data_IF_245289150114
#
_entry.id   IF_245289150114
#
_cell.length_a   1.000
_cell.length_b   1.000
_cell.length_c   1.000
_cell.angle_alpha   90.00
_cell.angle_beta   90.00
_cell.angle_gamma   90.00
#
_symmetry.space_group_name_H-M   'P 1'
#
loop_
_entity.id
_entity.type
_entity.pdbx_description
1 polymer ?
#
# COMPACT_ATOMS: atom_id res chain seq x y z
N UNK A 1 6.77 -4.92 -14.12
CA UNK A 1 5.87 -5.92 -13.45
C UNK A 1 4.34 -5.87 -14.38
N UNK A 2 4.01 -5.33 -14.78
CA UNK A 2 3.06 -5.34 -15.73
C UNK A 2 1.68 -5.04 -15.43
N UNK A 3 1.82 -4.42 -14.65
CA UNK A 3 0.24 -4.29 -13.68
C UNK A 3 -0.15 -2.77 -14.27
N UNK A 4 -1.01 -3.16 -14.30
CA UNK A 4 -2.21 -1.58 -14.82
C UNK A 4 -2.18 -0.58 -13.66
N UNK A 5 -2.36 0.33 -14.06
CA UNK A 5 -2.58 1.72 -12.59
C UNK A 5 -3.32 2.26 -13.32
N UNK A 6 -4.24 2.47 -12.16
CA UNK A 6 -5.76 4.14 -12.41
C UNK A 6 -5.29 5.18 -10.60
N UNK A 7 -4.41 6.19 -11.44
CA UNK A 7 -4.58 7.20 -10.32
C UNK A 7 -5.18 8.25 -10.43
N UNK A 8 -5.65 8.55 -8.65
CA UNK A 8 -6.59 9.37 -8.73
C UNK A 8 -5.95 10.82 -7.33
N UNK A 9 -6.49 11.77 -7.30
CA UNK A 9 -6.50 12.92 -6.18
C UNK A 9 -7.72 12.67 -5.91
N UNK A 10 -7.70 12.57 -4.91
CA UNK A 10 -9.20 12.61 -4.52
C UNK A 10 -9.02 12.74 -2.66
N UNK A 11 -10.43 13.57 -1.57
CA UNK A 11 -10.29 13.79 -0.18
C UNK A 11 -10.87 13.19 0.14
N UNK A 12 -10.97 11.96 1.46
CA UNK A 12 -11.72 11.80 2.61
C UNK A 12 -13.30 13.42 3.24
N UNK A 13 -12.51 14.15 3.64
CA UNK A 13 -13.00 15.57 3.65
C UNK A 13 -13.43 16.09 2.57
N UNK A 14 -12.64 16.39 1.47
CA UNK A 14 -13.25 17.76 0.79
C UNK A 14 -13.89 17.33 -0.36
N UNK A 15 -13.48 16.16 -0.79
CA UNK A 15 -14.59 15.81 -2.05
C UNK A 15 -15.29 13.98 -2.24
N UNK A 16 -15.80 13.70 -0.56
CA UNK A 16 -16.19 12.78 0.17
C UNK A 16 -17.81 11.96 -1.21
N UNK A 17 -18.16 12.80 -2.20
CA UNK A 17 -19.27 12.68 -2.98
C UNK A 17 -18.15 11.88 -4.44
N UNK A 18 -17.17 12.68 -5.01
CA UNK A 18 -16.48 11.99 -5.96
C UNK A 18 -15.31 10.79 -5.28
N UNK A 19 -15.33 10.64 -4.07
CA UNK A 19 -14.56 9.57 -3.76
C UNK A 19 -15.83 8.33 -4.31
N UNK A 20 -16.86 8.29 -3.07
CA UNK A 20 -17.84 7.18 -3.44
C UNK A 20 -17.97 6.79 -4.45
N UNK A 21 -18.42 8.00 -5.80
CA UNK A 21 -18.57 7.68 -6.71
C UNK A 21 -17.72 6.85 -8.00
N UNK A 22 -16.37 7.12 -7.39
CA UNK A 22 -15.08 6.49 -7.75
C UNK A 22 -14.71 5.07 -7.16
N UNK A 23 -15.23 5.03 -6.08
CA UNK A 23 -15.32 3.48 -5.83
C UNK A 23 -15.94 2.31 -5.92
N UNK A 24 -17.04 3.41 -6.31
CA UNK A 24 -18.55 2.41 -6.78
C UNK A 24 -18.23 2.08 -8.41
N UNK A 25 -17.45 3.29 -9.23
CA UNK A 25 -16.88 3.14 -10.62
C UNK A 25 -15.64 1.92 -11.08
N UNK A 26 -15.02 1.70 -9.77
CA UNK A 26 -14.52 0.64 -9.76
C UNK A 26 -14.25 -1.04 -9.08
N UNK A 27 -15.64 -1.03 -8.40
CA UNK A 27 -16.12 -2.10 -8.47
C UNK A 27 -16.16 -3.20 -9.16
N UNK A 28 -14.86 -4.57 -9.46
CA UNK A 28 -15.16 -5.79 -9.89
C UNK A 28 -14.22 -5.18 -11.37
N UNK A 29 -13.18 -4.12 -11.42
CA UNK A 29 -12.33 -3.40 -12.31
C UNK A 29 -11.01 -3.36 -11.62
N UNK A 30 -10.63 -3.90 -10.37
CA UNK A 30 -9.38 -3.64 -10.03
C UNK A 30 -9.34 -4.54 -8.68
N UNK A 31 -8.19 -5.22 -8.70
CA UNK A 31 -8.14 -5.75 -7.77
C UNK A 31 -7.39 -5.83 -5.99
N UNK A 32 -7.08 -4.54 -5.96
CA UNK A 32 -6.53 -3.98 -5.29
C UNK A 32 -6.79 -2.43 -4.90
N UNK A 33 -6.61 -1.56 -3.58
CA UNK A 33 -6.57 0.02 -3.73
C UNK A 33 -5.58 0.28 -2.66
N UNK A 34 -4.75 1.23 -3.58
CA UNK A 34 -3.73 1.41 -2.70
C UNK A 34 -3.99 3.37 -2.12
N UNK A 35 -4.25 3.45 -0.80
CA UNK A 35 -4.99 4.47 -0.53
C UNK A 35 -3.89 5.38 0.37
N UNK A 36 -3.08 6.54 0.21
CA UNK A 36 -1.97 7.60 0.64
C UNK A 36 -2.66 8.75 1.26
N UNK A 37 -2.59 8.94 2.58
CA UNK A 37 -3.06 10.15 2.92
C UNK A 37 -2.05 10.19 4.53
N UNK A 38 -2.14 11.73 4.68
CA UNK A 38 -1.55 12.32 5.95
C UNK A 38 -2.25 13.22 6.69
N UNK A 39 -1.73 13.31 7.73
CA UNK A 39 -2.46 14.24 9.13
C UNK A 39 -3.36 13.20 9.08
N UNK A 40 -4.86 13.70 9.90
CA UNK A 40 -5.65 13.01 9.98
C UNK A 40 -6.03 12.02 8.89
N UNK A 41 -5.37 10.81 8.66
CA UNK A 41 -5.72 9.84 7.39
C UNK A 41 -6.76 8.78 7.33
N UNK A 42 -8.22 9.75 6.90
CA UNK A 42 -9.27 8.81 7.12
C UNK A 42 -9.61 8.27 5.97
N UNK A 43 -8.57 8.43 4.77
CA UNK A 43 -9.10 8.41 3.34
C UNK A 43 -8.99 6.86 3.14
N UNK A 44 -8.23 6.10 3.89
CA UNK A 44 -8.20 4.30 3.62
C UNK A 44 -9.13 3.79 4.05
N UNK A 45 -9.91 4.43 5.85
CA UNK A 45 -10.74 3.45 6.08
C UNK A 45 -12.15 3.97 5.68
N UNK A 46 -12.20 5.44 5.03
CA UNK A 46 -13.55 5.71 4.49
C UNK A 46 -13.98 4.93 3.00
N UNK A 47 -12.52 4.35 2.60
CA UNK A 47 -12.41 3.50 1.34
C UNK A 47 -12.85 2.05 1.54
N UNK A 48 -12.30 1.73 3.09
CA UNK A 48 -12.50 0.05 2.75
C UNK A 48 -13.90 0.02 3.65
N UNK A 49 -14.54 0.98 4.00
CA UNK A 49 -16.01 0.94 4.57
C UNK A 49 -16.98 1.09 3.40
N UNK A 50 -16.59 1.72 1.91
CA UNK A 50 -17.31 1.68 0.93
C UNK A 50 -17.05 0.21 -0.14
N UNK A 51 -16.31 -0.15 0.21
CA UNK A 51 -16.39 -1.60 -0.75
C UNK A 51 -15.79 -2.77 -0.34
N UNK A 52 -15.52 -4.00 -0.81
CA UNK A 52 -15.04 -5.43 -0.41
C UNK A 52 -13.80 -5.54 -1.42
N UNK A 53 -13.04 -4.16 -2.11
CA UNK A 53 -11.60 -4.46 -2.56
C UNK A 53 -10.77 -4.38 -1.54
N UNK A 54 -9.66 -5.10 -1.48
CA UNK A 54 -8.74 -5.10 -0.48
C UNK A 54 -8.03 -4.07 -0.45
N UNK A 55 -7.68 -3.07 0.65
CA UNK A 55 -7.25 -1.57 0.59
C UNK A 55 -5.81 -1.72 1.55
N UNK A 56 -4.81 -1.31 0.76
CA UNK A 56 -3.53 -1.08 1.43
C UNK A 56 -3.41 0.50 1.87
N UNK A 57 -3.60 0.57 2.95
CA UNK A 57 -3.10 2.39 3.52
C UNK A 57 -1.52 2.54 3.45
N UNK A 58 -1.54 3.43 2.88
CA UNK A 58 0.03 4.21 3.33
C UNK A 58 0.37 5.87 3.90
N UNK A 59 0.12 5.65 4.85
CA UNK A 59 1.11 6.65 5.77
C UNK A 59 1.90 7.42 5.47
N UNK A 60 1.03 8.42 4.90
CA UNK A 60 2.57 9.79 4.47
C UNK A 60 2.30 10.63 5.75
N UNK A 61 3.83 11.31 5.60
CA UNK A 61 4.60 11.74 6.79
C UNK A 61 4.44 13.62 6.70
N UNK A 62 3.94 13.87 7.62
CA UNK A 62 3.32 15.16 7.57
C UNK A 62 4.26 16.26 8.72
N UNK A 63 4.54 17.25 8.55
CA UNK A 63 4.77 18.47 9.71
C UNK A 63 4.56 18.05 11.33
N UNK A 64 3.77 17.92 11.44
CA UNK A 64 3.08 17.70 13.04
C UNK A 64 3.69 16.50 13.86
N UNK A 65 3.39 14.81 13.73
CA UNK A 65 4.15 13.87 14.28
C UNK A 65 5.09 12.67 13.39
N UNK A 66 5.56 13.54 12.17
CA UNK A 66 6.38 12.39 11.67
C UNK A 66 5.87 11.61 10.96
N UNK A 67 4.39 11.44 10.65
CA UNK A 67 3.66 10.41 10.13
C UNK A 67 2.69 9.72 11.28
N UNK A 68 3.40 9.40 12.67
CA UNK A 68 2.60 8.80 13.54
C UNK A 68 1.30 9.15 13.70
N UNK A 69 0.52 10.39 13.38
CA UNK A 69 -0.62 10.73 13.55
C UNK A 69 -1.49 9.78 12.07
N UNK A 70 -0.90 9.89 11.08
CA UNK A 70 -1.30 9.14 9.85
C UNK A 70 -1.18 8.05 9.79
N UNK A 71 -0.20 7.32 10.54
CA UNK A 71 -0.32 5.67 10.86
C UNK A 71 -1.39 5.47 12.05
N UNK A 72 -1.44 5.97 13.18
CA UNK A 72 -2.38 5.20 13.81
C UNK A 72 -4.21 5.89 13.16
N UNK A 73 -4.18 6.83 12.22
CA UNK A 73 -5.49 7.21 12.02
C UNK A 73 -5.36 5.80 11.17
N UNK A 74 -4.75 4.90 10.22
CA UNK A 74 -4.93 4.10 9.51
C UNK A 74 -5.15 2.27 9.92
N UNK A 75 -4.29 2.47 10.84
CA UNK A 75 -3.95 0.93 11.46
C UNK A 75 -4.95 0.75 12.65
N UNK A 76 -5.64 1.96 13.52
CA UNK A 76 -6.65 1.94 14.21
C UNK A 76 -8.12 1.99 13.79
N UNK A 77 -8.36 0.61 13.15
CA UNK A 77 -9.52 0.53 12.31
C UNK A 77 -10.72 -0.29 13.16
N UNK A 78 -11.83 0.15 13.26
CA UNK A 78 -12.91 -0.66 14.32
C UNK A 78 -12.84 -2.23 13.36
N UNK A 79 -13.72 -3.11 14.49
CA UNK A 79 -14.02 -4.44 14.33
C UNK A 79 -14.88 -4.38 13.31
N UNK A 80 -14.30 -5.38 12.38
CA UNK A 80 -15.11 -5.64 10.58
C UNK A 80 -15.19 -4.91 9.43
N UNK A 81 -14.14 -3.24 9.56
CA UNK A 81 -13.25 -2.85 8.46
C UNK A 81 -11.73 -2.78 8.33
N UNK A 82 -11.31 -3.67 8.45
CA UNK A 82 -9.75 -3.66 8.16
C UNK A 82 -9.16 -3.30 7.12
N UNK A 83 -7.83 -2.11 7.32
CA UNK A 83 -6.87 -2.12 6.38
C UNK A 83 -5.48 -2.01 6.54
N UNK A 84 -5.15 -2.55 5.63
CA UNK A 84 -3.79 -3.44 5.47
C UNK A 84 -2.80 -2.32 5.50
N UNK A 85 -2.29 -1.81 6.78
CA UNK A 85 -1.37 -0.55 7.05
C UNK A 85 0.07 -1.04 6.48
N UNK A 86 0.86 -0.22 5.63
CA UNK A 86 2.34 -0.28 5.50
C UNK A 86 2.71 0.51 6.87
N UNK A 87 4.46 1.14 5.86
CA UNK A 87 5.31 1.66 6.85
C UNK A 87 5.26 3.27 6.47
N UNK A 88 5.55 4.07 7.68
CA UNK A 88 5.16 5.63 6.85
C UNK A 88 6.09 6.20 5.11
N UNK A 89 5.58 6.35 4.48
CA UNK A 89 6.36 7.50 3.18
C UNK A 89 6.87 6.20 2.30
N UNK A 90 6.51 4.64 2.72
CA UNK A 90 7.25 3.14 1.88
C UNK A 90 5.97 3.06 0.82
N UNK A 91 5.81 3.87 -0.36
CA UNK A 91 5.50 3.48 -1.81
C UNK A 91 5.48 1.90 -1.90
N UNK A 92 7.22 2.15 -2.22
CA UNK A 92 7.57 0.41 -2.57
C UNK A 92 6.69 -0.73 -1.63
N UNK A 93 7.11 -0.84 -0.44
CA UNK A 93 6.39 -1.48 1.00
C UNK A 93 4.00 -1.71 -0.08
N UNK A 94 3.93 -0.46 0.07
CA UNK A 94 2.67 -0.50 -0.79
C UNK A 94 2.00 -1.23 -1.61
N UNK A 95 3.34 -0.49 -3.15
CA UNK A 95 3.37 -2.01 -4.03
C UNK A 95 3.71 -2.77 -3.65
N UNK A 96 4.59 -3.61 -3.16
CA UNK A 96 4.92 -4.67 -3.14
C UNK A 96 3.71 -5.43 -2.00
N UNK A 97 2.74 -4.85 -1.01
CA UNK A 97 1.80 -5.79 -0.66
C UNK A 97 0.57 -6.05 -1.34
N UNK A 98 0.34 -4.81 -2.20
CA UNK A 98 -0.72 -5.07 -3.02
C UNK A 98 -0.07 -5.97 -4.28
N UNK A 99 1.14 -6.02 -4.64
CA UNK A 99 1.32 -7.10 -5.37
C UNK A 99 1.40 -8.59 -5.10
N UNK A 100 1.48 -8.57 -3.55
CA UNK A 100 1.18 -9.92 -2.75
C UNK A 100 -0.31 -10.42 -2.85
N UNK A 101 -0.85 -9.40 -2.80
CA UNK A 101 -2.38 -9.77 -3.15
C UNK A 101 -3.17 -10.21 -3.89
N UNK A 102 -2.57 -9.51 -4.95
CA UNK A 102 -2.92 -10.06 -6.74
C UNK A 102 -1.95 -11.26 -7.08
N UNK A 103 -0.93 -11.64 -6.49
CA UNK A 103 -0.23 -13.09 -6.87
C UNK A 103 -0.85 -13.92 -6.43
N UNK A 104 -2.46 -13.95 -5.33
CA UNK A 104 -3.03 -15.10 -5.20
C UNK A 104 -3.89 -15.40 -6.62
N UNK A 105 -4.20 -14.35 -7.41
CA UNK A 105 -4.73 -14.22 -8.82
C UNK A 105 -3.92 -14.59 -9.89
N UNK A 106 -2.77 -14.19 -9.98
CA UNK A 106 -1.42 -13.99 -10.84
C UNK A 106 -1.04 -14.57 -10.96
N UNK A 107 -0.52 -15.71 -11.12
CA UNK A 107 1.02 -16.45 -10.83
C UNK A 107 2.36 -15.84 -11.19
N UNK A 108 1.99 -15.59 -12.44
CA UNK A 108 3.17 -14.29 -12.56
C UNK A 108 3.59 -13.49 -11.33
N UNK A 109 2.70 -13.01 -11.21
CA UNK A 109 3.53 -11.97 -9.73
C UNK A 109 4.00 -12.68 -8.86
N UNK A 110 3.59 -13.83 -8.46
CA UNK A 110 4.40 -14.47 -7.69
C UNK A 110 5.88 -14.73 -7.67
N UNK A 111 6.04 -15.56 -8.75
CA UNK A 111 7.40 -15.43 -9.57
C UNK A 111 8.22 -14.45 -9.66
N UNK A 112 7.72 -12.73 -10.12
CA UNK A 112 8.40 -11.65 -9.82
C UNK A 112 9.00 -11.74 -8.10
N UNK A 113 7.88 -11.54 -7.45
CA UNK A 113 8.44 -11.50 -6.38
C UNK A 113 9.57 -12.18 -5.49
N UNK A 114 9.29 -13.71 -5.90
CA UNK A 114 10.10 -14.52 -5.55
C UNK A 114 11.62 -13.53 -6.17
N UNK A 115 11.94 -13.71 -6.92
CA UNK A 115 12.85 -13.17 -8.02
C UNK A 115 13.50 -11.69 -7.31
N UNK A 116 12.63 -11.16 -6.99
CA UNK A 116 12.59 -9.69 -6.34
C UNK A 116 13.69 -9.90 -5.02
N UNK A 117 12.65 -11.34 -4.17
CA UNK A 117 13.58 -11.24 -2.91
C UNK A 117 14.38 -11.92 -2.48
N UNK A 118 15.29 -12.88 -3.62
CA UNK A 118 16.02 -13.62 -3.92
C UNK A 118 17.22 -12.47 -4.39
N UNK A 119 17.00 -11.20 -5.53
CA UNK A 119 17.83 -10.28 -5.55
C UNK A 119 18.55 -9.93 -4.68
N UNK A 120 17.51 -9.32 -3.07
CA UNK A 120 17.70 -8.49 -2.55
C UNK A 120 18.59 -9.05 -1.54
N UNK A 121 18.61 -10.81 -1.51
CA UNK A 121 19.18 -11.44 -0.27
C UNK A 121 20.65 -11.84 -1.00
N UNK A 122 20.50 -11.95 -2.36
CA UNK A 122 22.00 -11.71 -2.67
C UNK A 122 22.73 -10.77 -2.82
N UNK A 123 21.97 -9.67 -3.05
CA UNK A 123 22.79 -8.36 -2.71
C UNK A 123 23.14 -7.88 -1.31
N UNK A 124 22.94 -8.41 -0.02
CA UNK A 124 23.14 -8.65 1.25
C UNK A 124 24.29 -9.49 1.41
N UNK A 125 24.30 -10.75 0.75
CA UNK A 125 25.44 -11.57 0.71
C UNK A 125 26.68 -10.49 -0.11
N UNK A 126 26.57 -10.45 -1.08
CA UNK A 126 27.74 -9.60 -1.69
C UNK A 126 28.11 -8.32 -0.89
N UNK A 127 27.20 -7.69 -0.38
CA UNK A 127 28.09 -6.35 0.89
C UNK A 127 28.66 -7.43 1.82
N UNK A 128 27.78 -8.25 2.51
CA UNK A 128 28.85 -8.90 3.54
C UNK A 128 30.15 -9.59 3.06
N UNK A 129 30.35 -9.95 1.89
CA UNK A 129 31.65 -11.00 1.44
C UNK A 129 32.79 -9.63 0.88
N UNK A 130 31.88 -8.90 0.49
CA UNK A 130 32.94 -7.51 0.31
C UNK A 130 33.12 -6.92 1.60
N UNK A 131 33.12 -6.59 2.40
CA UNK A 131 33.77 -5.81 3.64
C UNK A 131 34.48 -7.33 4.30
N UNK A 132 34.40 -8.39 4.09
CA UNK A 132 35.02 -10.05 4.64
C UNK A 132 36.22 -10.46 3.50
N UNK A 133 36.45 -9.39 2.84
CA UNK A 133 37.88 -9.90 1.52
C UNK A 133 38.78 -8.37 1.96
N UNK A 134 38.07 -7.22 2.71
CA UNK A 134 39.23 -6.17 3.38
C UNK A 134 39.98 -6.69 4.70
N UNK A 135 39.26 -7.67 5.17
CA UNK A 135 40.13 -8.23 6.20
C UNK A 135 41.37 -9.33 6.00
#
# INVERSE_FOLDING_TARGET
YGVEVVVRILSAHRTPKELVSFIESIDGEVDVIIAAAGKAAHLPGVIAASTLIPVVGLPIKSSTMDGMDSLLSMVQMPKGIPVATVTIDSGLNAALMAMQIMSIKYPKLKEDLKTYRQEMAQKVLDDDKSINQEL
#
